data_IF_451517070011
#
_entry.id   IF_451517070011
#
_cell.length_a   1.000
_cell.length_b   1.000
_cell.length_c   1.000
_cell.angle_alpha   90.00
_cell.angle_beta   90.00
_cell.angle_gamma   90.00
#
_symmetry.space_group_name_H-M   'P 1'
#
loop_
_entity.id
_entity.type
_entity.pdbx_description
1 polymer ?
#
# COMPACT_ATOMS: atom_id res chain seq x y z
N UNK A 1 5.15 1.25 -18.06
CA UNK A 1 4.79 0.44 -16.91
C UNK A 1 4.50 1.35 -15.66
N UNK A 2 3.77 1.85 -14.83
CA UNK A 2 3.70 2.46 -13.84
C UNK A 2 4.77 1.96 -12.99
N UNK A 3 5.09 3.22 -12.47
CA UNK A 3 6.14 2.77 -11.07
C UNK A 3 5.20 2.09 -10.00
N UNK A 4 5.76 0.96 -9.76
CA UNK A 4 4.89 0.66 -9.03
C UNK A 4 4.70 1.28 -7.52
N UNK A 5 6.03 1.72 -7.18
CA UNK A 5 5.67 2.80 -5.84
C UNK A 5 4.28 3.85 -5.85
N UNK A 6 3.91 4.32 -6.62
CA UNK A 6 2.76 5.40 -7.25
C UNK A 6 1.39 4.18 -7.48
N UNK A 7 1.96 2.60 -8.03
CA UNK A 7 0.43 2.03 -7.75
C UNK A 7 0.18 1.41 -6.60
N UNK A 8 1.08 1.78 -5.24
CA UNK A 8 0.68 1.32 -3.99
C UNK A 8 0.11 3.00 -3.64
N UNK A 9 0.78 3.87 -3.98
CA UNK A 9 -0.06 4.82 -3.50
C UNK A 9 -1.24 5.67 -3.77
N UNK A 10 -1.05 4.88 -5.61
CA UNK A 10 -2.87 5.42 -5.85
C UNK A 10 -3.99 4.64 -5.08
N UNK A 11 -3.31 3.45 -5.00
CA UNK A 11 -4.40 2.43 -4.24
C UNK A 11 -4.44 2.54 -2.52
N UNK A 12 -3.80 3.09 -1.86
CA UNK A 12 -3.80 3.77 -0.68
C UNK A 12 -4.38 4.73 -0.57
N UNK A 13 -4.81 5.63 -1.14
CA UNK A 13 -5.18 7.34 -1.51
C UNK A 13 -5.96 7.19 -2.20
N UNK A 14 -6.09 6.75 -3.62
CA UNK A 14 -6.83 6.85 -4.47
C UNK A 14 -6.46 8.16 -4.90
N UNK A 15 -7.49 9.41 -5.65
CA UNK A 15 -7.44 10.39 -5.97
C UNK A 15 -7.46 11.36 -4.96
N UNK A 16 -6.24 12.58 -4.45
CA UNK A 16 -6.11 13.42 -3.57
C UNK A 16 -6.92 14.64 -3.97
N UNK A 17 -7.40 15.40 -3.18
CA UNK A 17 -8.40 16.32 -3.20
C UNK A 17 -7.45 17.92 -3.23
N UNK A 18 -7.91 19.34 -3.25
CA UNK A 18 -6.63 19.80 -3.48
C UNK A 18 -6.24 20.96 -2.39
N UNK A 19 -6.61 19.84 -1.33
CA UNK A 19 -5.77 19.80 -0.08
C UNK A 19 -4.67 18.62 0.37
N UNK A 20 -4.72 17.59 -0.48
CA UNK A 20 -4.15 16.63 -0.84
C UNK A 20 -4.69 15.50 0.21
N UNK A 21 -6.06 15.85 0.41
CA UNK A 21 -7.31 14.61 1.48
C UNK A 21 -7.43 13.86 0.35
N UNK A 22 -7.80 12.51 0.89
CA UNK A 22 -7.99 10.82 0.24
C UNK A 22 -9.60 11.14 0.12
N UNK A 23 -10.29 10.97 -0.42
CA UNK A 23 -11.72 10.47 -0.58
C UNK A 23 -12.22 9.78 0.83
N UNK A 24 -13.35 9.90 1.21
CA UNK A 24 -13.90 9.42 2.26
C UNK A 24 -13.81 7.73 2.17
N UNK A 25 -14.57 7.48 1.47
CA UNK A 25 -14.35 5.70 1.09
C UNK A 25 -13.39 5.69 1.33
N UNK A 26 -11.97 6.00 1.66
CA UNK A 26 -10.69 5.04 1.83
C UNK A 26 -10.70 4.48 3.41
N UNK A 27 -11.89 5.64 4.11
CA UNK A 27 -11.89 4.86 5.72
C UNK A 27 -12.21 3.17 5.95
N UNK A 28 -12.83 2.56 4.42
CA UNK A 28 -12.99 1.45 4.57
C UNK A 28 -11.94 0.43 4.34
N UNK A 29 -10.81 0.54 3.72
CA UNK A 29 -9.86 0.07 3.28
C UNK A 29 -8.67 0.44 4.65
N UNK A 30 -8.68 1.68 5.46
CA UNK A 30 -8.21 1.50 6.22
C UNK A 30 -8.16 1.33 7.93
N UNK A 31 -9.49 0.96 7.86
CA UNK A 31 -9.90 1.09 9.20
C UNK A 31 -10.90 -0.24 9.24
N UNK A 32 -11.89 -0.50 7.96
CA UNK A 32 -12.59 -1.77 8.20
C UNK A 32 -12.05 -3.17 7.74
N UNK A 33 -10.92 -3.00 6.96
CA UNK A 33 -10.30 -3.77 5.87
C UNK A 33 -11.80 -4.80 4.95
N UNK A 34 -11.51 -5.87 5.85
CA UNK A 34 -12.49 -7.13 5.12
C UNK A 34 -11.87 -7.61 3.79
N UNK A 35 -12.42 -9.47 3.65
CA UNK A 35 -12.37 -10.10 2.99
C UNK A 35 -11.86 -9.91 1.39
N UNK A 36 -12.79 -9.03 1.00
CA UNK A 36 -12.11 -8.19 -1.11
C UNK A 36 -11.08 -7.06 -0.51
N UNK A 37 -11.02 -6.64 0.43
CA UNK A 37 -9.50 -5.89 0.82
C UNK A 37 -8.56 -6.75 0.37
N UNK A 38 -8.25 -7.33 1.70
CA UNK A 38 -7.56 -8.53 1.84
C UNK A 38 -6.82 -9.95 0.94
N UNK A 39 -8.11 -9.75 0.07
CA UNK A 39 -7.65 -10.56 -1.76
C UNK A 39 -7.26 -9.63 -2.12
N UNK A 40 -8.05 -8.42 -2.38
CA UNK A 40 -6.95 -7.55 -3.54
C UNK A 40 -5.32 -7.09 -3.17
N UNK A 41 -5.36 -6.69 -1.58
CA UNK A 41 -3.66 -6.30 -1.31
C UNK A 41 -2.94 -7.64 -1.91
N UNK A 42 -3.62 -9.16 -1.09
CA UNK A 42 -2.65 -10.07 -1.27
C UNK A 42 -2.69 -10.58 -2.79
N UNK A 43 -3.40 -10.52 -3.68
CA UNK A 43 -3.40 -10.68 -5.34
C UNK A 43 -2.76 -9.43 -5.49
N UNK A 44 -2.84 -8.07 -5.49
CA UNK A 44 -1.61 -7.26 -6.12
C UNK A 44 -0.56 -7.02 -5.49
N UNK A 45 -0.22 -7.07 -4.63
CA UNK A 45 0.91 -6.73 -3.53
C UNK A 45 1.79 -7.56 -2.93
N UNK A 46 1.22 -8.99 -2.81
CA UNK A 46 1.65 -9.51 -2.17
C UNK A 46 3.03 -10.55 -2.74
N UNK A 47 3.76 -9.99 -3.73
CA UNK A 47 4.49 -10.56 -4.44
C UNK A 47 5.72 -9.20 -3.75
N UNK A 48 5.34 -7.74 -3.88
CA UNK A 48 5.88 -7.14 -3.26
C UNK A 48 6.28 -6.75 -2.30
N UNK A 49 5.45 -7.05 -1.16
CA UNK A 49 5.37 -6.95 0.23
C UNK A 49 6.23 -7.97 0.54
N UNK A 50 6.52 -9.55 -0.48
CA UNK A 50 7.40 -10.29 -0.16
C UNK A 50 8.63 -9.68 -0.08
N UNK A 51 9.16 -9.22 -1.82
CA UNK A 51 10.80 -8.27 -1.75
C UNK A 51 10.61 -7.22 -0.85
N UNK A 52 9.96 -6.67 -0.28
CA UNK A 52 10.00 -5.48 1.08
C UNK A 52 10.84 -6.12 1.88
N UNK A 53 9.95 -7.39 2.55
CA UNK A 53 10.48 -8.30 3.68
C UNK A 53 11.92 -8.88 3.33
N UNK A 54 12.22 -8.83 2.11
CA UNK A 54 13.64 -9.52 2.19
C UNK A 54 15.10 -8.07 2.08
N UNK A 55 14.13 -7.01 1.60
CA UNK A 55 15.37 -5.74 1.92
C UNK A 55 15.03 -5.42 0.37
N UNK A 56 14.77 -6.26 -0.50
CA UNK A 56 15.25 -6.17 -2.16
C UNK A 56 14.32 -4.79 -2.49
N UNK A 57 13.65 -4.05 -1.45
CA UNK A 57 12.99 -2.56 -2.24
C UNK A 57 13.88 -1.41 -1.42
N UNK A 58 14.64 -1.65 -0.51
CA UNK A 58 15.50 -0.82 0.39
C UNK A 58 16.13 0.29 0.02
N UNK A 59 16.52 0.26 -1.34
CA UNK A 59 16.38 1.78 -2.23
C UNK A 59 15.36 3.00 -2.78
N UNK A 60 14.39 2.50 -1.97
CA UNK A 60 12.79 3.49 -2.11
C UNK A 60 13.07 4.07 -1.07
N UNK A 61 13.59 3.64 0.46
CA UNK A 61 13.82 4.81 1.56
C UNK A 61 14.86 5.78 1.09
N UNK A 62 15.34 6.17 -0.03
CA UNK A 62 15.85 6.77 -0.58
C UNK A 62 15.38 8.39 -1.19
N UNK A 63 13.92 8.42 -1.48
CA UNK A 63 13.17 9.41 -1.72
C UNK A 63 11.56 8.84 -1.07
N UNK A 64 11.21 10.29 -0.37
CA UNK A 64 9.87 10.12 -0.03
C UNK A 64 9.01 8.76 -0.34
N UNK A 65 8.02 9.57 -1.25
CA UNK A 65 7.49 8.77 -1.61
C UNK A 65 7.84 7.22 -1.90
N UNK A 66 8.83 6.86 -2.10
CA UNK A 66 9.42 5.14 -2.31
C UNK A 66 9.13 4.80 -0.98
N UNK A 67 9.84 5.83 0.44
CA UNK A 67 9.97 5.43 1.54
C UNK A 67 8.28 5.31 2.36
N UNK A 68 7.06 6.01 1.50
CA UNK A 68 6.37 5.90 2.06
C UNK A 68 5.08 4.75 1.70
N UNK A 69 5.45 4.41 0.11
CA UNK A 69 5.17 3.22 0.07
C UNK A 69 6.04 2.18 1.06
N UNK A 70 7.03 2.23 0.56
CA UNK A 70 7.54 0.66 1.90
C UNK A 70 7.23 0.84 3.24
N UNK A 71 6.68 1.75 3.87
CA UNK A 71 6.07 1.94 5.14
C UNK A 71 4.60 1.10 5.43
N UNK A 72 3.59 1.87 3.85
CA UNK A 72 2.24 1.07 3.87
C UNK A 72 2.65 -0.66 3.39
N UNK A 73 3.48 -0.92 2.60
CA UNK A 73 3.53 -2.35 2.16
C UNK A 73 4.24 -3.24 3.49
N UNK A 74 4.99 -2.51 3.97
CA UNK A 74 5.31 -3.30 4.86
C UNK A 74 5.09 -3.45 6.66
N UNK A 75 4.07 -2.41 6.70
CA UNK A 75 2.97 -2.32 8.06
C UNK A 75 1.33 -2.33 7.78
N UNK A 76 0.81 -1.15 6.95
CA UNK A 76 -0.75 -1.61 6.29
C UNK A 76 -1.22 -2.59 6.05
N UNK A 77 -0.13 -3.06 4.60
CA UNK A 77 -0.75 -4.55 3.95
C UNK A 77 -0.33 -5.40 4.96
N UNK A 78 0.49 -5.47 5.40
CA UNK A 78 0.94 -7.22 6.15
C UNK A 78 -0.58 -7.42 7.32
N UNK A 79 -1.22 -6.16 7.88
CA UNK A 79 -2.23 -6.19 8.37
C UNK A 79 -3.37 -7.16 7.35
N UNK A 80 -3.49 -6.88 6.45
CA UNK A 80 -4.30 -7.50 5.65
C UNK A 80 -4.01 -8.76 5.08
N UNK A 81 -2.73 -8.96 5.10
CA UNK A 81 -2.30 -10.48 4.06
C UNK A 81 -2.51 -11.21 5.06
N UNK A 82 -1.99 -11.24 6.07
CA UNK A 82 -1.93 -11.73 7.16
C UNK A 82 -2.79 -12.05 8.34
N UNK A 83 -4.08 -11.19 8.08
CA UNK A 83 -5.11 -11.17 8.61
C UNK A 83 -5.60 -12.91 8.61
N UNK A 84 -6.30 -12.89 10.51
CA UNK A 84 -7.13 -14.33 11.02
C UNK A 84 -7.57 -14.22 11.94
#
# INVERSE_FOLDING_TARGET
>A
MNNTIEAILTFWFGELDEHGYAAEERNKLWFQGGAATDAAIRTQFGAVHKQAQQGELDHWAGQPRGRLALIIVLDQFSRNIFRG
#
